data_IF_907729247365
#
_entry.id   IF_907729247365
#
_cell.length_a   1.000
_cell.length_b   1.000
_cell.length_c   1.000
_cell.angle_alpha   90.00
_cell.angle_beta   90.00
_cell.angle_gamma   90.00
#
_symmetry.space_group_name_H-M   'P 1'
#
loop_
_entity.id
_entity.type
_entity.pdbx_description
1 polymer ?
#
# COMPACT_ATOMS: atom_id res chain seq x y z
N UNK A 1 -50.42 21.41 -72.91
CA UNK A 1 -49.01 20.24 -73.04
C UNK A 1 -48.77 19.63 -71.52
N UNK A 2 -48.81 18.82 -71.19
CA UNK A 2 -48.02 17.35 -71.52
C UNK A 2 -46.87 17.74 -70.48
N UNK A 3 -46.60 16.81 -69.34
CA UNK A 3 -46.23 15.59 -68.58
C UNK A 3 -46.33 15.52 -67.37
N UNK A 4 -46.75 14.16 -66.68
CA UNK A 4 -46.23 13.81 -65.75
C UNK A 4 -45.07 12.96 -65.69
N UNK A 5 -44.27 12.93 -64.92
CA UNK A 5 -42.90 11.79 -64.54
C UNK A 5 -43.39 11.43 -63.23
N UNK A 6 -43.47 9.78 -63.02
CA UNK A 6 -43.88 9.30 -61.52
C UNK A 6 -42.02 8.31 -61.74
N UNK A 7 -41.25 8.13 -60.97
CA UNK A 7 -40.43 6.99 -60.84
C UNK A 7 -40.68 6.90 -59.10
N UNK A 8 -40.66 5.20 -59.27
CA UNK A 8 -40.86 4.20 -59.21
C UNK A 8 -39.52 3.61 -57.86
N UNK A 9 -39.96 2.44 -57.30
CA UNK A 9 -39.14 1.98 -56.75
C UNK A 9 -38.24 1.19 -56.88
N UNK A 10 -37.16 0.82 -55.98
CA UNK A 10 -35.94 -0.38 -55.80
C UNK A 10 -35.58 -0.65 -54.11
N UNK A 11 -36.62 -1.78 -53.51
CA UNK A 11 -35.97 -2.60 -52.63
C UNK A 11 -34.69 -3.27 -53.12
N UNK A 12 -34.61 -4.18 -51.98
CA UNK A 12 -33.89 -5.07 -50.91
C UNK A 12 -33.13 -4.48 -50.20
N UNK A 13 -32.91 -5.17 -49.35
CA UNK A 13 -32.13 -6.26 -48.53
C UNK A 13 -32.31 -6.05 -47.29
N UNK A 14 -33.14 -8.08 -46.86
CA UNK A 14 -32.85 -8.76 -45.85
C UNK A 14 -32.03 -8.23 -44.52
N UNK A 15 -33.02 -8.62 -43.33
CA UNK A 15 -32.21 -8.83 -42.20
C UNK A 15 -31.53 -9.68 -41.71
N UNK A 16 -30.58 -9.78 -41.49
CA UNK A 16 -29.02 -10.64 -40.74
C UNK A 16 -28.52 -10.37 -39.45
N UNK A 17 -29.68 -11.30 -38.71
CA UNK A 17 -28.94 -11.13 -37.55
C UNK A 17 -27.78 -11.33 -36.44
N UNK A 18 -27.05 -10.46 -37.08
CA UNK A 18 -25.58 -11.16 -36.01
C UNK A 18 -25.64 -11.02 -34.67
N UNK A 19 -25.99 -11.81 -33.72
CA UNK A 19 -25.79 -11.52 -32.30
C UNK A 19 -23.78 -11.32 -32.26
N UNK A 20 -23.38 -10.09 -32.31
CA UNK A 20 -21.98 -10.33 -31.68
C UNK A 20 -21.77 -10.35 -30.06
N UNK A 21 -21.59 -11.30 -29.85
CA UNK A 21 -21.29 -11.48 -28.44
C UNK A 21 -20.10 -10.66 -27.72
N UNK A 22 -19.73 -9.58 -27.33
CA UNK A 22 -18.89 -8.63 -27.11
C UNK A 22 -18.17 -9.91 -25.81
N UNK A 23 -16.93 -10.12 -25.47
CA UNK A 23 -16.50 -10.42 -24.76
C UNK A 23 -15.83 -9.32 -23.55
N UNK A 24 -16.36 -8.93 -22.68
CA UNK A 24 -15.67 -8.31 -22.16
C UNK A 24 -14.30 -8.69 -21.87
N UNK A 25 -12.95 -7.92 -22.30
CA UNK A 25 -11.91 -8.46 -21.32
C UNK A 25 -11.87 -7.25 -20.50
N UNK A 26 -11.97 -7.89 -19.10
CA UNK A 26 -11.43 -7.21 -17.96
C UNK A 26 -10.38 -6.69 -17.46
N UNK A 27 -9.77 -5.37 -18.15
CA UNK A 27 -8.28 -5.01 -18.12
C UNK A 27 -8.15 -4.81 -16.90
N UNK A 28 -7.91 -5.85 -15.56
CA UNK A 28 -7.20 -5.64 -14.10
C UNK A 28 -6.12 -4.87 -14.20
N UNK A 29 -6.70 -3.50 -13.62
CA UNK A 29 -5.64 -2.34 -14.01
C UNK A 29 -4.76 -2.75 -12.51
N UNK A 30 -3.63 -2.05 -12.63
CA UNK A 30 -2.77 -2.58 -11.62
C UNK A 30 -2.93 -2.28 -10.12
N UNK A 31 -2.89 -3.26 -9.48
CA UNK A 31 -3.15 -3.09 -8.17
C UNK A 31 -2.46 -2.00 -7.35
N UNK A 32 -3.17 -1.19 -6.40
CA UNK A 32 -2.85 -0.39 -5.81
C UNK A 32 -1.66 -0.72 -4.98
N UNK A 33 -0.44 -0.21 -5.26
CA UNK A 33 1.04 -0.22 -4.78
C UNK A 33 0.48 0.16 -2.86
N UNK A 34 1.07 -0.37 -2.39
CA UNK A 34 1.18 0.07 -0.44
C UNK A 34 1.95 0.41 -0.11
N UNK A 35 2.20 1.94 -0.32
CA UNK A 35 3.44 2.54 0.68
C UNK A 35 3.41 2.34 1.89
N UNK A 36 4.70 2.91 2.06
CA UNK A 36 4.77 1.84 3.62
C UNK A 36 5.40 2.90 4.67
N UNK A 37 4.60 3.42 5.46
CA UNK A 37 5.67 4.50 6.46
C UNK A 37 6.22 3.80 7.61
N UNK A 38 7.68 3.38 7.79
CA UNK A 38 8.34 3.05 8.20
C UNK A 38 8.13 3.28 9.83
N UNK A 39 7.79 3.01 10.48
CA UNK A 39 7.44 3.63 12.16
C UNK A 39 8.55 3.56 13.22
N UNK A 40 9.48 3.88 12.85
CA UNK A 40 10.67 3.75 13.88
C UNK A 40 10.57 4.24 15.72
N UNK A 41 11.18 3.77 15.85
CA UNK A 41 10.65 3.42 17.71
C UNK A 41 10.54 4.37 18.18
N UNK A 42 10.64 5.80 17.65
CA UNK A 42 10.16 7.37 18.25
C UNK A 42 9.01 7.54 17.51
N UNK A 43 8.38 6.98 16.28
CA UNK A 43 7.12 7.15 16.16
C UNK A 43 5.90 6.53 16.74
N UNK A 44 6.72 5.17 17.07
CA UNK A 44 5.47 4.07 17.87
C UNK A 44 4.90 4.60 18.94
N UNK A 45 5.76 5.16 19.70
CA UNK A 45 5.47 5.42 21.27
C UNK A 45 5.73 6.83 21.65
N UNK A 46 6.23 7.50 20.55
CA UNK A 46 6.38 9.18 20.92
C UNK A 46 5.16 10.06 21.59
N UNK A 47 5.67 11.00 21.98
CA UNK A 47 4.82 12.38 21.98
C UNK A 47 4.56 12.32 20.77
N UNK A 48 2.99 12.69 20.60
CA UNK A 48 2.40 13.13 18.85
C UNK A 48 2.47 14.57 18.13
N UNK A 49 3.05 15.32 19.54
CA UNK A 49 3.89 16.72 19.19
C UNK A 49 5.68 16.40 19.28
N UNK A 50 6.06 15.82 18.33
CA UNK A 50 7.61 15.76 18.18
C UNK A 50 8.30 17.11 18.44
N UNK A 51 8.99 16.67 19.17
CA UNK A 51 10.72 17.91 19.52
C UNK A 51 11.16 18.61 17.93
N UNK A 52 10.41 19.74 17.43
CA UNK A 52 11.06 20.68 16.81
C UNK A 52 12.31 20.72 16.46
N UNK A 53 13.25 19.99 15.33
CA UNK A 53 14.66 20.39 14.77
C UNK A 53 14.20 21.57 13.72
N UNK A 54 15.11 22.92 13.70
CA UNK A 54 15.13 23.80 12.66
C UNK A 54 15.85 23.24 11.80
N UNK A 55 14.93 23.70 9.93
CA UNK A 55 15.76 23.54 9.07
C UNK A 55 17.19 24.15 8.77
N UNK A 56 18.00 23.37 8.15
CA UNK A 56 19.42 24.24 7.45
C UNK A 56 19.09 24.26 6.08
N UNK A 57 18.56 24.43 5.25
CA UNK A 57 18.18 24.53 3.71
C UNK A 57 18.78 26.09 3.30
N UNK A 58 19.87 25.76 2.47
CA UNK A 58 20.41 26.98 1.50
C UNK A 58 19.32 27.00 0.28
N UNK A 59 18.99 27.95 0.23
CA UNK A 59 18.00 28.70 -0.80
C UNK A 59 18.14 30.09 -1.15
N UNK A 60 17.93 30.63 -2.49
CA UNK A 60 18.13 31.84 -3.06
C UNK A 60 18.01 32.83 -2.84
N UNK A 61 18.35 33.86 -2.75
CA UNK A 61 17.15 35.03 -2.01
C UNK A 61 16.50 35.83 -3.80
N UNK A 62 16.60 35.21 -4.25
CA UNK A 62 15.67 36.12 -5.59
C UNK A 62 14.44 36.00 -5.63
N UNK A 63 13.79 36.89 -5.85
CA UNK A 63 12.03 36.94 -5.81
C UNK A 63 11.41 35.71 -6.66
N UNK A 64 10.50 34.95 -6.37
CA UNK A 64 9.95 34.20 -7.00
C UNK A 64 9.73 34.94 -8.49
N UNK A 65 9.67 33.91 -9.60
CA UNK A 65 8.98 34.58 -10.96
C UNK A 65 7.98 33.71 -11.29
N UNK A 66 7.22 34.04 -12.20
CA UNK A 66 6.01 33.49 -12.52
C UNK A 66 6.17 31.83 -13.22
N UNK A 67 7.52 31.94 -13.73
CA UNK A 67 8.10 30.13 -14.43
C UNK A 67 8.20 29.55 -12.86
N UNK A 68 8.80 29.74 -11.86
CA UNK A 68 9.56 28.95 -10.56
C UNK A 68 7.68 28.84 -9.71
N UNK A 69 6.56 29.76 -9.94
CA UNK A 69 5.40 29.51 -9.20
C UNK A 69 4.89 28.51 -9.78
N UNK A 70 4.45 28.45 -11.52
CA UNK A 70 4.05 27.28 -12.34
C UNK A 70 4.61 26.08 -12.12
N UNK A 71 5.94 25.75 -11.83
CA UNK A 71 7.07 25.09 -11.88
C UNK A 71 6.70 24.07 -10.27
N UNK A 72 6.20 24.91 -8.73
CA UNK A 72 6.61 24.85 -7.24
C UNK A 72 5.04 23.74 -7.84
N UNK A 73 3.89 24.70 -8.16
CA UNK A 73 3.01 24.40 -7.90
C UNK A 73 2.70 22.67 -9.10
N UNK A 74 3.60 22.39 -9.94
CA UNK A 74 2.97 20.97 -11.06
C UNK A 74 3.84 20.56 -10.36
N UNK A 75 4.81 20.33 -9.18
CA UNK A 75 5.30 19.37 -8.83
C UNK A 75 5.29 18.96 -7.17
N UNK A 76 4.63 20.05 -6.42
CA UNK A 76 3.71 19.73 -4.73
C UNK A 76 2.73 19.32 -5.03
N UNK A 77 1.92 19.75 -6.00
CA UNK A 77 -0.12 20.01 -6.11
C UNK A 77 -0.16 18.14 -6.55
N UNK A 78 -0.80 17.61 -5.78
CA UNK A 78 -1.48 16.01 -5.09
C UNK A 78 0.03 15.47 -5.18
N UNK A 79 0.78 16.05 -4.34
CA UNK A 79 1.60 15.07 -3.23
C UNK A 79 1.39 14.33 -2.50
N UNK A 80 1.52 13.50 -2.39
CA UNK A 80 1.59 12.33 -0.77
C UNK A 80 2.48 12.99 -0.26
N UNK A 81 2.60 12.77 0.79
CA UNK A 81 3.60 13.12 2.34
C UNK A 81 3.18 11.83 3.88
N UNK A 82 3.33 11.80 4.25
CA UNK A 82 3.12 11.46 5.87
C UNK A 82 3.67 12.91 7.07
N UNK A 83 2.79 12.65 7.96
CA UNK A 83 2.39 13.75 8.88
C UNK A 83 3.50 13.40 9.92
N UNK A 84 4.74 14.07 10.32
CA UNK A 84 5.99 13.83 11.50
C UNK A 84 5.15 14.16 12.61
N UNK A 85 4.22 14.78 12.67
CA UNK A 85 3.67 15.44 13.81
C UNK A 85 2.11 15.50 13.74
N UNK A 86 1.26 15.37 14.45
CA UNK A 86 0.06 15.51 14.59
C UNK A 86 -0.60 16.92 13.85
N UNK A 87 -1.25 17.02 13.20
CA UNK A 87 -2.05 18.38 12.44
C UNK A 87 -3.35 18.58 12.95
N UNK A 88 -3.32 20.18 13.58
CA UNK A 88 -4.63 20.33 13.46
C UNK A 88 -5.78 20.31 12.95
N UNK A 89 -7.10 20.60 12.87
CA UNK A 89 -8.12 20.69 11.86
C UNK A 89 -8.15 21.92 11.85
N UNK A 90 -8.70 22.46 10.57
CA UNK A 90 -9.08 23.75 10.25
C UNK A 90 -7.93 25.00 10.65
N UNK A 91 -8.69 26.03 10.36
CA UNK A 91 -7.74 27.37 10.23
C UNK A 91 -7.33 27.53 12.41
N UNK A 92 -6.39 28.36 12.58
CA UNK A 92 -5.82 29.15 11.32
C UNK A 92 -4.26 28.23 10.97
N UNK A 93 -4.39 27.06 11.25
CA UNK A 93 -3.22 25.95 10.83
C UNK A 93 -2.04 25.96 11.40
N UNK A 94 -0.70 25.57 10.66
CA UNK A 94 -0.01 26.07 11.62
C UNK A 94 1.65 27.06 10.64
N UNK A 95 1.93 27.99 11.26
CA UNK A 95 2.78 28.77 10.83
C UNK A 95 4.30 28.54 10.78
N UNK A 96 5.51 28.16 9.88
CA UNK A 96 6.83 27.44 9.82
C UNK A 96 7.30 28.90 9.33
N UNK A 97 8.27 29.13 10.21
CA UNK A 97 9.32 30.11 9.82
C UNK A 97 10.63 29.32 8.64
N UNK A 98 10.91 29.65 7.46
CA UNK A 98 11.44 28.74 6.43
C UNK A 98 13.22 28.82 7.52
N UNK A 99 13.92 27.84 7.83
CA UNK A 99 15.05 27.48 8.76
C UNK A 99 14.67 27.52 10.07
N UNK A 100 13.41 27.97 10.26
CA UNK A 100 13.08 29.22 11.78
C UNK A 100 12.10 28.25 12.72
N UNK A 101 11.79 28.33 13.45
CA UNK A 101 10.64 27.87 14.55
C UNK A 101 9.36 28.25 14.22
N UNK A 102 8.62 26.70 14.80
CA UNK A 102 7.32 26.86 14.90
C UNK A 102 6.81 27.77 15.19
N UNK A 103 5.38 28.62 14.67
CA UNK A 103 5.09 29.65 15.77
C UNK A 103 4.39 29.78 17.05
N UNK A 104 3.59 28.13 16.98
CA UNK A 104 2.33 27.72 17.60
C UNK A 104 3.93 26.74 18.68
N UNK A 105 3.34 27.09 20.02
CA UNK A 105 3.59 26.69 21.45
C UNK A 105 3.05 24.67 21.26
N UNK A 106 4.12 24.25 21.70
CA UNK A 106 3.31 22.54 21.68
C UNK A 106 2.12 22.52 22.50
N UNK A 107 2.42 22.77 24.07
CA UNK A 107 0.87 23.22 24.75
C UNK A 107 0.07 23.74 24.19
N UNK A 108 0.00 25.08 23.65
CA UNK A 108 -1.05 25.30 22.69
C UNK A 108 -1.80 24.61 21.68
N UNK A 109 -0.59 24.02 21.01
CA UNK A 109 -1.06 23.28 19.69
C UNK A 109 -2.09 22.10 20.26
N UNK A 110 -1.29 21.19 21.51
CA UNK A 110 -2.47 20.19 22.41
C UNK A 110 -3.40 20.81 22.26
N UNK A 111 -4.06 21.94 23.46
CA UNK A 111 -4.92 22.68 23.24
C UNK A 111 -6.14 22.90 22.29
N UNK A 112 -5.65 22.78 20.88
CA UNK A 112 -6.10 23.05 20.04
C UNK A 112 -6.74 21.97 19.33
N UNK A 113 -5.89 21.22 19.55
CA UNK A 113 -6.21 19.35 18.73
C UNK A 113 -7.42 19.07 19.58
N UNK A 114 -7.23 19.44 20.56
CA UNK A 114 -8.39 18.41 21.92
C UNK A 114 -9.78 19.63 21.02
N UNK A 115 -9.93 20.88 20.86
CA UNK A 115 -11.03 21.77 20.78
C UNK A 115 -11.32 21.53 19.22
N UNK A 116 -10.74 21.80 18.70
CA UNK A 116 -10.94 21.67 17.07
C UNK A 116 -10.86 20.27 16.21
N UNK A 117 -9.79 18.87 16.93
CA UNK A 117 -9.53 17.98 16.32
C UNK A 117 -8.39 18.08 15.58
N UNK A 118 -7.91 16.85 15.49
CA UNK A 118 -7.00 16.69 14.73
C UNK A 118 -7.22 16.25 12.56
N UNK A 119 -6.34 16.99 12.32
CA UNK A 119 -6.67 16.87 10.61
C UNK A 119 -5.65 15.39 10.16
N UNK A 120 -4.61 14.65 10.69
CA UNK A 120 -3.38 14.28 10.97
C UNK A 120 -3.15 13.65 11.92
N UNK A 121 -2.97 12.21 12.64
CA UNK A 121 -1.82 12.20 13.58
C UNK A 121 -0.49 12.14 12.82
N UNK A 122 0.38 11.43 13.62
CA UNK A 122 1.53 11.67 13.61
C UNK A 122 2.27 10.15 12.66
N UNK A 123 2.67 10.16 11.39
CA UNK A 123 2.54 8.93 10.82
C UNK A 123 1.22 8.69 9.60
N UNK A 124 0.61 9.74 9.89
CA UNK A 124 -0.36 9.56 9.04
C UNK A 124 0.06 10.16 7.19
N UNK A 125 -0.94 9.46 6.57
CA UNK A 125 -0.66 9.90 5.28
C UNK A 125 -1.48 11.11 5.18
N UNK A 126 -0.81 12.49 4.21
CA UNK A 126 -1.45 13.26 4.06
C UNK A 126 -1.29 13.78 2.58
N UNK A 127 -2.34 14.66 1.72
CA UNK A 127 -2.09 14.78 0.89
C UNK A 127 -2.12 16.83 0.63
N UNK A 128 -1.00 17.27 -0.53
CA UNK A 128 -0.93 18.59 -0.65
C UNK A 128 -2.38 18.66 -1.71
N UNK A 129 -3.10 19.57 -1.02
CA UNK A 129 -4.42 19.50 -2.28
C UNK A 129 -4.41 20.98 -2.77
N UNK A 130 -3.74 22.04 -2.09
CA UNK A 130 -3.78 23.24 -2.91
C UNK A 130 -2.20 24.02 -2.14
N UNK A 131 -1.52 24.90 -3.46
CA UNK A 131 -0.86 26.07 -2.95
C UNK A 131 -0.72 27.27 -3.72
N UNK A 132 -0.54 27.95 -2.55
CA UNK A 132 -1.06 29.56 -2.82
C UNK A 132 0.23 30.62 -2.39
N UNK A 133 0.76 30.99 -3.70
CA UNK A 133 2.30 31.58 -3.61
C UNK A 133 2.15 32.89 -3.12
N UNK A 134 1.63 33.29 -2.17
CA UNK A 134 2.04 34.79 -2.08
C UNK A 134 3.23 35.66 -2.04
N UNK A 135 3.27 36.66 -1.35
CA UNK A 135 4.68 37.55 -1.34
C UNK A 135 5.37 37.73 -0.35
N UNK A 136 5.11 37.33 0.98
CA UNK A 136 6.34 36.70 1.88
C UNK A 136 6.13 35.48 2.39
N UNK A 137 4.89 34.30 1.74
CA UNK A 137 4.82 32.92 2.15
C UNK A 137 4.25 32.17 1.13
N UNK A 138 4.05 31.31 1.48
CA UNK A 138 4.04 29.78 0.34
C UNK A 138 2.48 29.37 1.79
N UNK A 139 1.11 29.51 0.88
CA UNK A 139 0.37 28.44 1.96
C UNK A 139 -0.42 26.81 1.13
N UNK A 140 0.29 26.04 1.62
CA UNK A 140 -0.08 24.70 1.83
C UNK A 140 -1.39 24.18 2.38
N UNK A 141 -2.22 24.06 1.55
CA UNK A 141 -3.51 23.16 2.03
C UNK A 141 -3.25 21.33 1.79
N UNK A 142 -3.57 21.15 3.44
CA UNK A 142 -3.32 19.54 3.66
C UNK A 142 -4.91 19.20 3.35
N UNK A 143 -4.68 17.77 2.78
CA UNK A 143 -6.39 17.03 3.21
C UNK A 143 -7.49 17.68 2.94
N UNK A 144 -7.79 19.02 2.01
CA UNK A 144 -8.61 19.93 1.93
C UNK A 144 -8.41 20.95 2.03
N UNK A 145 -7.55 21.35 2.80
CA UNK A 145 -7.50 22.30 3.30
C UNK A 145 -8.29 22.58 4.29
N UNK A 146 -8.16 23.71 5.39
CA UNK A 146 -8.90 24.15 6.57
C UNK A 146 -10.51 24.72 6.41
N UNK A 147 -10.46 25.29 5.29
CA UNK A 147 -12.04 25.78 4.95
C UNK A 147 -12.87 24.58 3.76
N UNK A 148 -13.94 24.40 4.26
CA UNK A 148 -14.58 23.81 2.31
C UNK A 148 -14.94 24.65 1.50
N UNK A 149 -14.38 23.60 0.59
CA UNK A 149 -14.72 24.02 -0.84
C UNK A 149 -15.86 24.73 -1.20
N UNK A 150 -16.21 26.03 -1.83
CA UNK A 150 -17.04 26.82 -2.11
C UNK A 150 -17.87 25.99 -3.18
N UNK A 151 -18.84 25.53 -2.97
CA UNK A 151 -19.94 24.69 -3.98
C UNK A 151 -21.02 25.71 -4.17
N UNK A 152 -21.19 26.40 -5.06
CA UNK A 152 -22.28 27.23 -5.72
C UNK A 152 -23.66 26.76 -5.40
N UNK A 153 -23.83 25.42 -5.37
CA UNK A 153 -25.26 24.38 -5.26
C UNK A 153 -25.55 24.24 -3.97
N UNK A 154 -24.71 24.62 -2.91
CA UNK A 154 -24.71 24.69 -1.76
C UNK A 154 -25.50 26.24 -1.11
N UNK A 155 -25.78 27.11 -2.08
CA UNK A 155 -26.70 28.05 -1.92
C UNK A 155 -27.84 28.25 -2.36
N UNK A 156 -28.15 27.00 -3.06
CA UNK A 156 -29.62 26.92 -4.03
C UNK A 156 -30.40 25.80 -3.09
N UNK A 157 -31.06 26.46 -2.88
CA UNK A 157 -32.28 25.31 -2.19
C UNK A 157 -33.81 25.63 -3.07
N UNK A 158 -34.59 23.95 -3.34
CA UNK A 158 -35.80 24.43 -4.11
C UNK A 158 -36.83 23.41 -3.11
N UNK A 159 -37.87 24.35 -2.88
CA UNK A 159 -38.91 23.81 -2.02
C UNK A 159 -38.40 23.66 -0.80
N UNK A 160 -37.52 24.34 0.26
CA UNK A 160 -37.02 24.14 1.16
C UNK A 160 -36.29 23.21 1.28
N UNK A 161 -35.60 22.61 0.17
CA UNK A 161 -34.91 21.06 0.16
C UNK A 161 -33.23 21.48 -0.05
N UNK A 162 -31.89 21.70 0.04
CA UNK A 162 -31.21 22.13 -0.45
C UNK A 162 -30.65 21.04 -1.05
N UNK A 163 -30.01 21.61 -2.22
CA UNK A 163 -29.97 20.57 -3.66
C UNK A 163 -28.51 19.90 -3.29
N UNK A 164 -28.06 20.87 -2.41
CA UNK A 164 -26.31 19.90 -2.61
C UNK A 164 -25.89 18.87 -1.11
N UNK A 165 -27.21 17.86 -0.97
CA UNK A 165 -27.22 16.63 -0.40
C UNK A 165 -26.54 17.01 0.55
N UNK A 166 -26.08 17.51 1.75
CA UNK A 166 -25.15 17.91 2.95
C UNK A 166 -26.20 17.84 4.26
N UNK A 167 -27.45 17.35 3.98
CA UNK A 167 -28.38 17.44 4.75
C UNK A 167 -28.42 16.30 5.81
N UNK A 168 -27.46 15.30 5.53
CA UNK A 168 -27.26 13.70 6.14
C UNK A 168 -26.07 13.24 7.54
N UNK A 169 -24.96 14.29 6.95
CA UNK A 169 -23.58 14.77 7.85
C UNK A 169 -23.18 15.72 6.96
N UNK A 170 -23.10 16.94 7.67
CA UNK A 170 -22.67 18.17 7.12
C UNK A 170 -21.37 18.09 7.08
N UNK A 171 -21.13 18.41 5.88
CA UNK A 171 -19.82 18.14 5.15
C UNK A 171 -18.89 19.10 6.18
N UNK A 172 -17.63 18.52 7.43
CA UNK A 172 -16.89 19.29 7.90
C UNK A 172 -15.61 19.36 6.90
N UNK A 173 -14.61 20.84 7.31
CA UNK A 173 -13.82 20.59 6.48
C UNK A 173 -12.54 19.49 6.98
N UNK A 174 -11.90 18.90 6.52
CA UNK A 174 -11.54 17.74 6.89
C UNK A 174 -9.16 17.72 6.79
N UNK A 175 -8.97 19.17 6.03
CA UNK A 175 -7.51 19.14 6.06
C UNK A 175 -7.18 20.57 7.58
N UNK A 176 -6.31 20.85 6.68
CA UNK A 176 -5.07 21.75 7.82
C UNK A 176 -4.32 22.89 6.83
N UNK A 177 -4.16 23.90 7.21
CA UNK A 177 -2.85 24.44 6.21
C UNK A 177 -1.63 24.65 6.77
N UNK A 178 -0.55 24.83 6.14
CA UNK A 178 1.08 24.69 6.32
C UNK A 178 1.70 26.21 6.04
N UNK A 179 1.39 27.19 6.57
CA UNK A 179 2.26 28.23 6.34
C UNK A 179 3.41 28.52 6.39
N UNK A 180 4.41 28.57 5.09
CA UNK A 180 5.50 28.48 5.41
C UNK A 180 5.73 30.12 4.97
N UNK A 181 6.63 30.53 5.93
CA UNK A 181 6.99 32.13 6.21
C UNK A 181 8.58 32.60 6.05
N UNK A 182 8.79 33.37 5.21
CA UNK A 182 9.89 33.79 4.14
C UNK A 182 10.50 34.97 5.29
N UNK A 183 11.83 35.35 5.76
CA UNK A 183 12.13 36.89 6.32
C UNK A 183 12.03 37.86 4.52
N UNK A 184 10.91 38.48 4.52
CA UNK A 184 11.26 39.05 3.39
C UNK A 184 9.88 38.75 2.38
N UNK A 185 10.64 38.45 0.94
CA UNK A 185 9.90 38.53 -0.22
C UNK A 185 9.99 36.57 -0.46
N UNK A 186 8.94 36.08 -1.03
CA UNK A 186 8.75 34.78 -0.95
C UNK A 186 10.02 34.31 -2.31
N UNK A 187 11.36 33.57 -1.68
CA UNK A 187 12.69 33.51 -2.46
C UNK A 187 11.94 32.14 -3.93
N UNK A 188 13.09 32.22 -4.90
CA UNK A 188 12.66 31.36 -5.89
C UNK A 188 13.60 30.10 -5.42
N UNK A 189 12.61 29.33 -4.83
CA UNK A 189 12.18 28.13 -4.11
C UNK A 189 12.30 26.74 -5.34
N UNK A 190 13.39 25.80 -5.29
CA UNK A 190 12.70 25.00 -5.99
C UNK A 190 12.03 23.90 -4.50
N UNK A 191 10.75 22.31 -5.95
CA UNK A 191 9.89 21.80 -5.30
C UNK A 191 10.50 20.75 -3.93
N UNK A 192 11.92 20.88 -4.23
CA UNK A 192 12.94 19.65 -3.21
C UNK A 192 13.03 20.54 -2.16
N UNK A 193 13.57 21.71 -2.10
CA UNK A 193 13.80 22.63 -1.02
C UNK A 193 12.75 23.15 -0.20
N UNK A 194 11.59 23.29 -0.95
CA UNK A 194 10.39 23.68 -0.09
C UNK A 194 9.53 22.07 0.59
N UNK A 195 10.27 20.90 0.15
CA UNK A 195 9.88 19.20 0.81
C UNK A 195 10.95 19.92 2.37
N UNK A 196 12.05 19.95 1.61
CA UNK A 196 13.60 19.88 2.87
C UNK A 196 12.72 20.84 3.96
N UNK A 197 12.29 22.10 3.81
CA UNK A 197 11.87 22.80 4.11
C UNK A 197 10.82 22.35 5.35
N UNK A 198 9.83 21.41 4.70
CA UNK A 198 8.78 21.21 5.57
C UNK A 198 8.94 19.74 6.52
N UNK A 199 10.28 19.46 6.28
CA UNK A 199 10.94 18.23 6.33
C UNK A 199 10.79 17.83 8.18
N UNK A 200 10.53 18.98 8.81
CA UNK A 200 10.04 19.02 10.62
C UNK A 200 8.74 18.74 10.65
N UNK A 201 8.10 18.95 9.56
CA UNK A 201 6.40 18.78 9.77
C UNK A 201 6.09 17.38 9.18
N UNK A 202 6.30 17.55 8.08
CA UNK A 202 6.07 16.45 6.77
C UNK A 202 6.98 15.75 6.27
N UNK A 203 7.05 14.80 6.33
CA UNK A 203 8.14 13.46 5.44
C UNK A 203 6.92 13.33 3.32
N UNK A 204 7.83 13.58 2.75
CA UNK A 204 7.61 13.42 1.13
C UNK A 204 8.32 12.51 1.03
N UNK A 205 9.34 11.61 1.35
CA UNK A 205 9.85 10.39 1.35
C UNK A 205 8.98 8.83 1.12
N UNK A 206 8.15 9.26 0.49
CA UNK A 206 7.15 8.02 0.06
C UNK A 206 8.51 7.06 -0.41
N UNK A 207 7.96 5.95 0.72
CA UNK A 207 8.87 4.53 0.29
C UNK A 207 7.62 3.24 -0.04
N UNK A 208 8.26 2.82 -1.20
CA UNK A 208 7.31 1.46 -1.54
C UNK A 208 7.91 0.79 -0.33
N UNK A 209 6.34 -0.36 0.14
CA UNK A 209 6.49 -1.24 1.13
C UNK A 209 8.07 -2.55 0.78
N UNK A 210 8.60 -2.50 -0.18
CA UNK A 210 9.91 -3.30 -0.21
C UNK A 210 11.03 -2.44 -0.11
N UNK A 211 11.05 -1.10 -0.63
CA UNK A 211 12.54 -0.47 -0.03
C UNK A 211 12.53 0.22 1.46
N UNK A 212 11.20 0.02 1.88
CA UNK A 212 11.07 0.48 3.15
C UNK A 212 11.46 -0.92 4.21
N UNK A 213 11.13 -2.48 3.41
CA UNK A 213 11.75 -3.68 4.24
C UNK A 213 12.86 -4.01 3.68
N UNK A 214 13.96 -3.27 2.73
CA UNK A 214 15.05 -2.89 2.44
C UNK A 214 15.74 -2.40 3.87
N UNK A 215 15.31 -1.28 3.66
CA UNK A 215 15.82 -0.40 5.08
C UNK A 215 16.04 -1.09 6.16
N UNK A 216 15.41 -2.04 6.81
CA UNK A 216 15.21 -2.93 8.34
C UNK A 216 16.04 -4.23 7.55
N UNK A 217 17.01 -4.37 6.75
CA UNK A 217 18.03 -5.26 6.64
C UNK A 217 19.82 -4.75 6.57
N UNK A 218 20.24 -5.47 6.90
CA UNK A 218 22.01 -5.02 7.02
C UNK A 218 22.55 -4.95 5.96
N UNK A 219 23.40 -3.43 5.43
CA UNK A 219 23.75 -3.44 4.30
C UNK A 219 24.43 -3.90 3.37
N UNK A 220 25.12 -5.22 3.95
CA UNK A 220 25.33 -6.38 2.65
C UNK A 220 24.18 -6.84 1.78
N UNK A 221 23.28 -6.88 2.89
CA UNK A 221 21.68 -7.61 2.15
C UNK A 221 21.06 -6.67 1.31
N UNK A 222 20.80 -5.09 2.17
CA UNK A 222 20.01 -4.13 1.66
C UNK A 222 20.78 -3.12 0.51
N UNK A 223 22.40 -3.50 0.07
CA UNK A 223 22.89 -3.16 -1.18
C UNK A 223 22.65 -4.38 -2.35
N UNK A 224 23.01 -5.57 -2.21
CA UNK A 224 22.46 -6.36 -2.78
C UNK A 224 20.46 -6.64 -3.47
N UNK A 225 19.88 -5.85 -2.97
CA UNK A 225 18.47 -5.52 -3.36
C UNK A 225 18.00 -4.43 -4.05
N UNK A 226 19.28 -3.23 -3.74
CA UNK A 226 19.34 -1.99 -4.31
C UNK A 226 20.16 -2.48 -5.82
N UNK A 227 20.70 -3.24 -5.79
CA UNK A 227 21.56 -3.63 -6.90
C UNK A 227 20.95 -4.59 -7.74
N UNK A 228 19.65 -5.19 -7.72
CA UNK A 228 18.77 -6.00 -8.15
C UNK A 228 19.61 -7.20 -8.08
N UNK A 229 20.31 -7.67 -7.29
CA UNK A 229 21.15 -8.96 -7.17
C UNK A 229 20.12 -10.35 -6.07
N UNK A 230 19.94 -11.22 -6.64
CA UNK A 230 20.11 -12.40 -5.60
C UNK A 230 21.22 -12.98 -5.05
N UNK A 231 21.22 -13.40 -3.82
CA UNK A 231 22.41 -13.47 -2.93
C UNK A 231 21.29 -15.12 -2.84
N UNK A 232 22.24 -16.24 -2.29
CA UNK A 232 21.90 -17.51 -2.31
C UNK A 232 21.97 -17.10 -0.66
N UNK A 233 20.46 -18.08 -0.16
CA UNK A 233 20.25 -17.64 0.94
C UNK A 233 19.14 -16.63 1.21
N UNK A 234 19.24 -16.15 0.65
CA UNK A 234 17.78 -15.32 0.75
C UNK A 234 16.41 -15.42 0.79
N UNK A 235 16.00 -14.70 1.74
CA UNK A 235 14.20 -15.36 1.82
C UNK A 235 13.40 -14.68 0.98
N UNK A 236 12.09 -15.00 0.70
CA UNK A 236 11.11 -14.90 -0.57
C UNK A 236 10.61 -13.45 -0.64
N UNK A 237 10.73 -12.90 0.24
CA UNK A 237 10.65 -11.44 0.90
C UNK A 237 11.39 -10.88 0.16
N UNK A 238 12.63 -10.89 0.27
CA UNK A 238 13.84 -10.44 0.00
C UNK A 238 14.17 -10.34 -1.58
N UNK A 239 13.71 -11.65 -2.47
CA UNK A 239 13.98 -11.89 -3.67
C UNK A 239 12.88 -10.82 -4.45
N UNK A 240 11.46 -10.90 -3.93
CA UNK A 240 10.49 -9.92 -4.14
C UNK A 240 11.13 -8.40 -4.59
N UNK A 241 11.94 -8.07 -3.21
CA UNK A 241 12.23 -6.80 -2.61
C UNK A 241 13.25 -6.68 -3.67
N UNK A 242 14.28 -7.65 -4.07
CA UNK A 242 15.02 -7.35 -5.26
C UNK A 242 14.88 -7.50 -6.66
N UNK A 243 13.64 -8.10 -6.99
CA UNK A 243 13.59 -8.64 -8.65
C UNK A 243 11.94 -8.23 -8.95
N UNK A 244 10.93 -8.03 -7.63
CA UNK A 244 9.59 -8.36 -8.24
C UNK A 244 9.16 -9.69 -8.25
N UNK A 245 7.70 -9.40 -8.77
CA UNK A 245 7.19 -10.31 -8.82
C UNK A 245 7.88 -11.25 -10.44
N UNK A 246 7.84 -12.92 -10.23
CA UNK A 246 8.60 -13.40 -11.18
C UNK A 246 7.54 -13.78 -12.41
N UNK A 247 7.92 -13.49 -13.64
CA UNK A 247 7.42 -14.19 -14.82
C UNK A 247 6.69 -15.43 -15.21
N UNK A 248 7.50 -16.39 -14.04
CA UNK A 248 6.89 -17.80 -14.38
C UNK A 248 7.27 -18.22 -12.74
N UNK A 249 6.73 -18.88 -12.28
CA UNK A 249 6.73 -20.21 -11.01
C UNK A 249 6.59 -21.34 -11.20
N UNK A 250 7.25 -22.31 -10.96
CA UNK A 250 7.37 -23.70 -11.51
C UNK A 250 7.78 -24.25 -9.85
N UNK A 251 6.94 -25.25 -9.47
CA UNK A 251 7.21 -26.25 -8.37
C UNK A 251 7.58 -27.68 -8.82
N UNK A 252 8.11 -28.04 -8.40
CA UNK A 252 9.11 -29.44 -8.79
C UNK A 252 9.05 -29.92 -7.20
N UNK A 253 9.05 -31.39 -7.12
CA UNK A 253 8.64 -32.64 -6.50
C UNK A 253 9.68 -33.39 -6.78
N UNK A 254 11.20 -33.38 -6.12
CA UNK A 254 12.04 -34.30 -6.01
C UNK A 254 11.72 -35.75 -6.35
N UNK A 255 11.99 -36.33 -7.37
CA UNK A 255 11.60 -37.99 -7.70
C UNK A 255 12.44 -38.85 -6.95
N UNK A 256 14.03 -38.50 -6.71
CA UNK A 256 14.91 -39.01 -6.30
C UNK A 256 14.67 -38.75 -4.11
N UNK A 257 14.13 -38.33 -3.79
CA UNK A 257 14.40 -37.83 -2.38
C UNK A 257 13.23 -38.58 -2.01
N UNK A 258 13.39 -39.57 -0.66
CA UNK A 258 12.88 -40.51 0.03
C UNK A 258 11.40 -39.78 1.02
N UNK A 259 11.90 -38.52 0.98
CA UNK A 259 11.29 -37.43 1.87
C UNK A 259 10.15 -36.19 0.88
N UNK A 260 10.30 -36.68 -0.22
CA UNK A 260 9.39 -35.64 -0.68
C UNK A 260 9.58 -34.05 -0.84
N UNK A 261 11.23 -33.97 -0.69
CA UNK A 261 11.44 -32.43 -1.05
C UNK A 261 10.38 -31.54 -1.89
N UNK A 262 9.83 -30.83 -1.40
CA UNK A 262 9.32 -29.81 -2.55
C UNK A 262 10.08 -28.53 -3.56
N UNK A 263 10.77 -28.71 -4.25
CA UNK A 263 11.28 -27.17 -4.49
C UNK A 263 10.64 -26.35 -5.89
N UNK A 264 10.71 -24.98 -5.42
CA UNK A 264 10.32 -23.51 -6.15
C UNK A 264 11.11 -22.81 -7.03
N UNK A 265 11.00 -22.71 -8.29
CA UNK A 265 11.65 -22.13 -8.82
C UNK A 265 11.42 -21.17 -9.97
N UNK A 266 11.48 -19.81 -9.53
CA UNK A 266 11.02 -18.52 -10.21
C UNK A 266 12.23 -18.21 -11.02
N UNK A 267 11.29 -18.21 -12.36
CA UNK A 267 12.17 -17.24 -13.51
C UNK A 267 11.96 -15.96 -13.89
N UNK A 268 13.01 -15.31 -13.74
CA UNK A 268 12.80 -13.80 -13.93
C UNK A 268 13.61 -13.66 -15.18
N UNK A 269 12.59 -12.80 -16.36
CA UNK A 269 13.28 -12.16 -17.70
C UNK A 269 12.71 -13.59 -18.81
N UNK A 270 12.61 -13.10 -20.00
CA UNK A 270 12.64 -13.43 -21.20
C UNK A 270 13.66 -13.49 -22.61
N UNK A 271 14.06 -14.55 -22.95
CA UNK A 271 14.87 -13.83 -24.18
C UNK A 271 14.04 -13.22 -25.41
N UNK A 272 14.90 -12.21 -25.99
CA UNK A 272 16.23 -11.89 -25.70
C UNK A 272 17.24 -11.62 -24.67
N UNK A 273 16.58 -11.22 -23.62
CA UNK A 273 17.11 -10.64 -21.83
C UNK A 273 17.76 -11.59 -21.36
N UNK A 274 18.05 -11.15 -20.19
CA UNK A 274 19.67 -11.97 -19.09
C UNK A 274 18.43 -12.50 -18.05
N UNK A 275 18.16 -14.06 -18.31
CA UNK A 275 17.33 -15.02 -17.21
C UNK A 275 18.06 -15.02 -16.18
N UNK A 276 17.29 -15.08 -15.33
CA UNK A 276 17.75 -15.32 -13.85
C UNK A 276 16.67 -17.04 -13.33
N UNK A 277 17.49 -17.55 -13.03
CA UNK A 277 16.54 -18.65 -12.41
C UNK A 277 16.87 -18.97 -11.06
N UNK A 278 16.07 -18.80 -9.88
CA UNK A 278 15.93 -18.62 -8.23
C UNK A 278 15.06 -19.97 -8.14
N UNK A 279 16.14 -20.67 -7.25
CA UNK A 279 15.68 -22.14 -6.84
C UNK A 279 15.15 -22.23 -5.23
N UNK A 280 14.07 -22.22 -5.09
CA UNK A 280 14.17 -22.09 -3.41
C UNK A 280 13.68 -23.62 -2.94
N UNK A 281 14.44 -24.42 -1.47
CA UNK A 281 13.89 -24.91 -0.60
C UNK A 281 12.92 -24.25 0.39
N UNK A 282 11.72 -24.43 0.25
CA UNK A 282 10.74 -23.87 1.37
C UNK A 282 10.78 -22.28 1.29
N UNK A 283 11.62 -21.65 2.02
CA UNK A 283 11.18 -19.64 1.86
C UNK A 283 13.09 -19.41 1.34
N UNK A 284 13.89 -20.09 1.53
CA UNK A 284 15.32 -19.86 1.24
C UNK A 284 16.02 -20.12 0.29
N UNK A 285 16.24 -19.46 -0.70
CA UNK A 285 17.31 -19.67 -2.07
C UNK A 285 18.18 -20.46 -1.89
N UNK A 286 18.11 -22.06 -2.53
CA UNK A 286 19.34 -22.67 -2.37
C UNK A 286 19.97 -22.77 -3.96
N UNK A 287 19.60 -21.77 -4.99
CA UNK A 287 20.44 -21.82 -5.78
C UNK A 287 20.09 -21.00 -6.53
N UNK A 288 20.94 -19.86 -7.34
CA UNK A 288 20.57 -19.24 -7.93
C UNK A 288 21.32 -19.20 -9.68
N UNK A 289 20.96 -19.25 -10.81
CA UNK A 289 21.50 -19.04 -12.17
C UNK A 289 21.16 -18.06 -13.07
N UNK A 290 22.35 -17.42 -13.50
CA UNK A 290 22.41 -16.46 -14.39
C UNK A 290 22.71 -16.52 -15.90
N UNK A 291 21.66 -16.51 -16.67
CA UNK A 291 22.01 -16.99 -18.08
C UNK A 291 21.75 -15.04 -18.88
N UNK A 292 23.29 -15.10 -18.93
CA UNK A 292 23.72 -13.71 -19.13
C UNK A 292 23.53 -13.64 -21.39
N UNK A 293 23.58 -12.53 -22.13
CA UNK A 293 23.49 -13.03 -23.27
C UNK A 293 24.79 -13.00 -23.64
N UNK A 294 25.94 -14.07 -24.40
CA UNK A 294 27.06 -14.42 -24.87
C UNK A 294 27.70 -14.38 -23.67
N UNK A 295 27.73 -14.94 -22.20
CA UNK A 295 28.50 -15.62 -21.46
C UNK A 295 27.97 -17.04 -21.15
N UNK A 296 28.62 -17.45 -20.42
CA UNK A 296 28.43 -18.76 -19.59
C UNK A 296 27.12 -18.68 -18.98
N UNK A 297 26.52 -19.66 -18.35
CA UNK A 297 25.51 -19.66 -17.24
C UNK A 297 26.44 -19.97 -15.91
N UNK A 298 26.11 -18.37 -15.12
CA UNK A 298 26.76 -18.43 -13.59
C UNK A 298 26.12 -19.10 -12.70
N UNK A 299 26.46 -19.63 -12.17
CA UNK A 299 25.93 -21.04 -10.99
C UNK A 299 26.35 -20.45 -9.55
N UNK A 300 25.25 -20.13 -8.93
CA UNK A 300 25.48 -19.91 -7.61
C UNK A 300 24.79 -21.10 -6.42
N UNK A 301 25.89 -21.67 -5.80
CA UNK A 301 25.32 -22.62 -5.02
C UNK A 301 25.71 -22.50 -3.58
N UNK A 302 26.64 -21.65 -2.91
CA UNK A 302 27.25 -21.22 -1.50
C UNK A 302 26.29 -20.46 -1.18
N UNK A 303 25.93 -20.15 -0.10
CA UNK A 303 25.50 -19.16 1.32
C UNK A 303 26.07 -18.08 1.06
N UNK A 304 25.80 -17.16 0.54
CA UNK A 304 26.20 -15.78 0.63
C UNK A 304 25.78 -14.78 1.76
N UNK A 305 25.04 -15.12 2.50
CA UNK A 305 24.18 -14.17 3.55
C UNK A 305 25.51 -14.15 4.88
N UNK A 306 26.34 -14.13 4.80
CA UNK A 306 26.92 -14.34 5.82
C UNK A 306 26.22 -14.56 7.33
N UNK A 307 25.91 -15.22 7.69
CA UNK A 307 25.00 -15.94 8.57
C UNK A 307 24.09 -14.90 8.94
N UNK A 308 23.33 -14.34 7.93
CA UNK A 308 22.07 -13.58 8.82
C UNK A 308 20.88 -14.71 8.56
N UNK A 309 20.16 -14.39 9.54
CA UNK A 309 18.70 -14.96 9.93
C UNK A 309 18.03 -14.13 10.00
N UNK A 310 17.26 -14.19 9.47
CA UNK A 310 15.73 -13.12 9.49
C UNK A 310 15.35 -13.46 11.74
N UNK A 311 15.22 -12.24 11.98
CA UNK A 311 14.74 -12.77 13.30
C UNK A 311 13.40 -12.93 13.03
N UNK A 312 13.36 -14.02 14.28
CA UNK A 312 11.50 -14.82 14.49
C UNK A 312 10.83 -13.92 14.49
N UNK A 313 9.53 -14.00 13.46
CA UNK A 313 8.27 -12.87 13.69
C UNK A 313 7.42 -13.04 15.27
N UNK A 314 8.85 -12.15 16.30
CA UNK A 314 7.87 -12.29 17.81
C UNK A 314 6.59 -11.10 17.38
N UNK A 315 5.48 -11.39 17.70
CA UNK A 315 4.27 -10.67 17.61
C UNK A 315 4.46 -10.31 19.14
N UNK A 316 4.73 -9.50 19.46
CA UNK A 316 3.87 -9.14 20.97
C UNK A 316 2.75 -8.99 21.24
N UNK A 317 1.82 -9.83 21.90
CA UNK A 317 0.56 -9.77 21.83
C UNK A 317 0.71 -8.47 23.07
N UNK A 318 0.16 -7.29 22.44
CA UNK A 318 -0.47 -6.36 23.85
C UNK A 318 -1.68 -6.44 24.20
N UNK A 319 -2.01 -5.95 25.57
CA UNK A 319 -2.47 -6.28 26.23
C UNK A 319 -3.79 -5.95 25.89
N UNK A 320 -4.57 -7.00 25.15
CA UNK A 320 -6.14 -6.81 24.21
C UNK A 320 -6.40 -7.75 23.24
N UNK A 321 -5.08 -8.38 22.60
CA UNK A 321 -5.06 -9.57 21.60
C UNK A 321 -5.33 -11.02 22.24
N UNK A 322 -5.62 -11.57 21.77
CA UNK A 322 -5.72 -12.96 21.93
C UNK A 322 -4.43 -13.75 21.58
N UNK A 323 -3.58 -14.00 22.69
CA UNK A 323 -2.80 -14.89 22.43
C UNK A 323 -2.74 -16.41 21.25
N UNK A 324 -2.41 -16.15 20.46
CA UNK A 324 -2.13 -17.54 20.01
C UNK A 324 -1.05 -18.40 20.60
N UNK A 325 -1.74 -18.88 21.06
CA UNK A 325 -0.39 -20.46 21.80
C UNK A 325 -0.98 -20.78 22.84
N UNK A 326 -1.85 -20.36 23.85
CA UNK A 326 -2.43 -21.09 24.96
C UNK A 326 -3.38 -22.30 25.01
N UNK A 327 -3.18 -23.42 25.00
CA UNK A 327 -3.85 -24.42 24.34
C UNK A 327 -5.01 -24.54 25.87
N UNK A 328 -5.51 -23.65 26.33
CA UNK A 328 -6.58 -23.72 27.12
C UNK A 328 -8.05 -23.47 26.46
N UNK A 329 -9.00 -24.08 26.96
CA UNK A 329 -9.84 -24.60 26.22
C UNK A 329 -10.99 -23.86 26.40
N UNK A 330 -11.23 -22.56 25.01
CA UNK A 330 -12.03 -21.75 24.54
C UNK A 330 -12.63 -22.17 23.07
N UNK A 331 -13.09 -22.63 22.73
CA UNK A 331 -14.12 -22.84 21.29
C UNK A 331 -13.75 -21.22 20.65
N UNK A 332 -13.03 -21.06 19.33
CA UNK A 332 -13.45 -20.45 18.29
C UNK A 332 -14.56 -19.72 18.38
N UNK A 333 -15.22 -18.20 18.52
CA UNK A 333 -16.62 -18.00 18.40
C UNK A 333 -17.33 -17.66 17.12
N UNK A 334 -18.22 -19.20 17.62
CA UNK A 334 -18.94 -19.34 16.22
C UNK A 334 -19.28 -18.30 15.17
N UNK A 335 -19.11 -18.04 14.39
CA UNK A 335 -19.86 -16.76 13.61
C UNK A 335 -21.20 -16.69 13.85
N UNK A 336 -21.98 -15.88 13.79
CA UNK A 336 -23.65 -15.56 13.77
C UNK A 336 -23.92 -16.93 12.69
N UNK A 337 -24.29 -17.38 13.54
CA UNK A 337 -25.58 -18.33 12.73
C UNK A 337 -27.16 -17.56 12.51
N UNK A 338 -27.46 -17.67 10.94
CA UNK A 338 -28.82 -17.32 10.86
C UNK A 338 -29.70 -18.50 11.70
N UNK A 339 -29.61 -18.94 12.64
CA UNK A 339 -30.81 -19.84 13.33
C UNK A 339 -31.35 -18.98 14.68
N UNK A 340 -32.68 -18.79 14.65
CA UNK A 340 -33.25 -18.58 15.71
C UNK A 340 -32.97 -19.29 16.63
N UNK A 341 -33.47 -18.93 18.63
CA UNK A 341 -33.37 -19.68 19.63
C UNK A 341 -33.84 -20.99 19.71
N UNK A 342 -35.03 -21.37 18.96
CA UNK A 342 -35.96 -22.16 18.92
C UNK A 342 -36.12 -22.71 17.62
N UNK A 343 -35.16 -23.48 17.16
CA UNK A 343 -35.64 -24.23 16.02
C UNK A 343 -34.60 -25.40 16.56
N UNK A 344 -35.88 -26.69 16.58
CA UNK A 344 -34.93 -27.90 16.76
C UNK A 344 -34.66 -28.86 16.00
N UNK A 345 -33.65 -29.56 15.55
CA UNK A 345 -33.36 -30.30 14.60
C UNK A 345 -34.26 -31.30 13.95
N UNK A 346 -35.07 -31.50 13.14
CA UNK A 346 -35.92 -32.27 12.47
C UNK A 346 -35.16 -33.61 12.96
N UNK A 347 -35.83 -34.81 12.75
CA UNK A 347 -35.22 -35.93 12.96
C UNK A 347 -34.26 -36.85 11.91
N UNK A 348 -33.42 -37.53 12.05
CA UNK A 348 -32.65 -38.34 11.16
C UNK A 348 -33.81 -39.72 11.06
N UNK A 349 -34.47 -39.74 10.46
CA UNK A 349 -35.19 -40.80 9.93
C UNK A 349 -34.94 -41.25 8.31
N UNK A 350 -33.81 -41.62 7.84
CA UNK A 350 -34.04 -42.96 6.71
C UNK A 350 -32.61 -43.41 6.49
N UNK A 351 -32.71 -44.93 6.18
CA UNK A 351 -31.87 -45.78 6.24
C UNK A 351 -30.44 -45.44 5.31
N UNK A 352 -28.63 -45.83 4.64
CA UNK A 352 -28.28 -45.80 3.99
C UNK A 352 -27.76 -46.75 4.00
N UNK A 353 -27.00 -48.16 3.08
CA UNK A 353 -26.47 -49.83 3.50
C UNK A 353 -25.63 -49.40 4.05
N UNK A 354 -25.02 -50.02 4.77
CA UNK A 354 -23.62 -50.65 5.13
C UNK A 354 -22.30 -50.52 4.54
N UNK A 355 -21.63 -50.29 4.24
CA UNK A 355 -20.00 -50.76 4.08
C UNK A 355 -19.10 -51.49 4.92
N UNK A 356 -19.20 -52.85 4.82
CA UNK A 356 -18.01 -53.68 5.31
C UNK A 356 -16.46 -53.31 6.13
N UNK A 357 -16.48 -53.59 7.37
CA UNK A 357 -14.95 -53.49 8.21
C UNK A 357 -14.50 -54.52 7.55
N UNK A 358 -12.88 -53.99 7.43
CA UNK A 358 -11.80 -55.24 7.00
C UNK A 358 -11.23 -55.44 8.34
N UNK A 359 -11.23 -56.58 8.49
CA UNK A 359 -11.15 -57.14 9.91
C UNK A 359 -9.21 -57.86 9.82
N UNK A 360 -8.77 -57.79 10.87
CA UNK A 360 -7.19 -57.98 11.14
C UNK A 360 -7.36 -59.41 10.90
N UNK A 361 -6.80 -60.53 10.36
CA UNK A 361 -6.71 -61.44 10.49
C UNK A 361 -5.04 -61.88 11.34
N UNK A 362 -5.92 -62.23 12.77
CA UNK A 362 -5.02 -62.96 13.49
C UNK A 362 -4.62 -64.70 13.22
N UNK A 363 -3.34 -65.01 12.91
CA UNK A 363 -3.11 -66.22 12.06
C UNK A 363 -3.09 -66.81 13.35
N UNK A 364 -4.10 -68.07 13.59
CA UNK A 364 -4.10 -69.22 14.55
C UNK A 364 -3.31 -70.18 14.94
N UNK A 365 -2.48 -70.45 15.57
CA UNK A 365 -1.98 -71.58 16.12
C UNK A 365 -3.12 -72.74 16.63
N UNK A 366 -2.47 -73.83 16.31
CA UNK A 366 -3.15 -75.43 16.78
C UNK A 366 -2.64 -76.50 15.85
N UNK A 367 -2.47 -77.63 16.45
CA UNK A 367 -1.97 -77.77 17.55
C UNK A 367 -0.89 -78.98 17.41
N UNK A 368 -0.46 -79.36 18.59
CA UNK A 368 0.37 -80.75 18.79
C UNK A 368 -0.15 -82.25 18.28
N UNK A 369 1.21 -83.32 17.86
CA UNK A 369 1.53 -83.99 18.29
C UNK A 369 2.30 -84.65 17.40
N UNK A 370 3.47 -85.30 18.44
CA UNK A 370 4.52 -86.34 17.85
C UNK A 370 5.06 -86.38 17.18
#
# INVERSE_FOLDING_TARGET
MRHRIAAVLLGITAASSCALFAQQTQTVGPLPQRDVFVVGPDTSVGDPLRDFKPTRVEYTQDPMDIGGKRELVRMLLMEQGFAHRSLPLGAPGLVLHANGRLTVDNDSLKKRMFKDGMSAAAGDRIMVTDINILGDRIDIDINGGPYLSHRFLRHISINDVPLAGDGVMGERPTGTRITLLFEGKTPRVSAAEVKALLEPLLDFGLKTSEQAYADTLPDPIRNAILEHEVLVGMNRRMVLASLGQPDSKLRERAAESSDGEVFEEWIYGKTPQSIRFVRFRGDRVVLMKLAALGKPIEVHDKEELAGYRDPALTHEVSLGDAKAGSEETESKPKGPSLRLPSERPADQTAPTPAKPKADKVAVNDAPHLQ
#
